data_IF_369350909495
#
_entry.id   IF_369350909495
#
_cell.length_a   1.000
_cell.length_b   1.000
_cell.length_c   1.000
_cell.angle_alpha   90.00
_cell.angle_beta   90.00
_cell.angle_gamma   90.00
#
_symmetry.space_group_name_H-M   'P 1'
#
loop_
_entity.id
_entity.type
_entity.pdbx_description
1 polymer ?
#
# COMPACT_ATOMS: atom_id res chain seq x y z
N UNK A 1 -14.58 -28.34 53.36
CA UNK A 1 -13.72 -27.34 52.52
C UNK A 1 -13.47 -27.80 51.31
N UNK A 2 -14.41 -26.96 50.26
CA UNK A 2 -14.89 -27.23 48.56
C UNK A 2 -13.38 -26.92 48.23
N UNK A 3 -12.67 -27.67 47.78
CA UNK A 3 -11.79 -27.37 46.63
C UNK A 3 -12.44 -27.01 45.47
N UNK A 4 -11.86 -25.36 45.31
CA UNK A 4 -11.85 -24.79 43.87
C UNK A 4 -11.00 -25.70 43.22
N UNK A 5 -11.83 -26.01 42.05
CA UNK A 5 -10.84 -26.03 40.67
C UNK A 5 -10.51 -24.78 40.25
N UNK A 6 -9.18 -25.05 40.08
CA UNK A 6 -8.44 -24.33 39.09
C UNK A 6 -8.36 -24.68 37.87
N UNK A 7 -9.11 -23.47 37.22
CA UNK A 7 -8.70 -23.47 35.71
C UNK A 7 -7.65 -23.15 35.43
N UNK A 8 -6.98 -24.60 35.17
CA UNK A 8 -5.56 -24.73 34.78
C UNK A 8 -5.28 -23.51 33.39
N UNK A 9 -5.20 -22.33 33.71
CA UNK A 9 -5.42 -20.95 32.87
C UNK A 9 -3.66 -21.22 31.94
N UNK A 10 -2.48 -22.26 31.92
CA UNK A 10 -1.40 -22.13 31.58
C UNK A 10 -1.77 -23.57 30.37
N UNK A 11 -2.77 -24.19 30.42
CA UNK A 11 -2.99 -25.06 29.72
C UNK A 11 -3.58 -24.44 28.28
N UNK A 12 -4.11 -22.98 28.54
CA UNK A 12 -5.07 -22.50 27.54
C UNK A 12 -4.26 -21.61 26.60
N UNK A 13 -2.70 -21.99 27.02
CA UNK A 13 -2.19 -20.58 26.37
C UNK A 13 -1.43 -21.75 24.88
N UNK A 14 -2.43 -21.58 23.81
CA UNK A 14 -1.73 -21.97 22.77
C UNK A 14 -0.10 -21.39 22.55
N UNK A 15 0.73 -21.90 22.78
CA UNK A 15 2.23 -21.45 22.16
C UNK A 15 2.61 -21.66 20.75
N UNK A 16 2.28 -23.01 19.86
CA UNK A 16 1.80 -22.98 18.59
C UNK A 16 0.76 -23.78 17.93
N UNK A 17 0.11 -22.84 17.12
CA UNK A 17 -0.81 -22.96 16.19
C UNK A 17 -0.73 -23.85 14.83
N UNK A 18 -1.02 -24.95 14.66
CA UNK A 18 -0.87 -25.39 13.11
C UNK A 18 -1.31 -25.01 12.27
N UNK A 19 0.00 -25.22 10.80
CA UNK A 19 -1.00 -24.02 9.78
C UNK A 19 -1.67 -24.87 8.67
N UNK A 20 -2.63 -24.22 8.76
CA UNK A 20 -3.80 -24.67 7.60
C UNK A 20 -3.34 -24.41 6.17
N UNK A 21 -3.22 -25.39 5.30
CA UNK A 21 -3.00 -25.87 3.80
C UNK A 21 -4.56 -26.03 2.95
N UNK A 22 -4.99 -25.14 2.49
CA UNK A 22 -6.30 -25.53 1.86
C UNK A 22 -6.27 -25.42 -0.08
N UNK A 23 -6.50 -26.52 0.25
CA UNK A 23 -6.39 -26.75 -1.64
C UNK A 23 -7.14 -25.85 -2.72
N UNK A 24 -6.90 -25.16 -3.25
CA UNK A 24 -7.51 -24.31 -4.65
C UNK A 24 -7.89 -24.78 -5.80
N UNK A 25 -8.69 -25.45 -6.29
CA UNK A 25 -8.99 -26.15 -7.66
C UNK A 25 -9.34 -24.90 -8.46
N UNK A 26 -9.27 -24.97 -9.70
CA UNK A 26 -9.73 -24.47 -11.00
C UNK A 26 -10.86 -23.71 -10.72
N UNK A 27 -10.72 -22.33 -10.53
CA UNK A 27 -11.73 -21.14 -10.13
C UNK A 27 -12.62 -21.39 -8.82
N UNK A 28 -11.93 -22.20 -8.00
CA UNK A 28 -12.52 -21.93 -6.24
C UNK A 28 -11.99 -20.30 -6.31
N UNK A 29 -12.06 -19.88 -5.47
CA UNK A 29 -12.62 -18.55 -4.47
C UNK A 29 -12.55 -18.43 -2.64
N UNK A 30 -11.80 -17.69 -2.15
CA UNK A 30 -11.31 -17.81 -1.26
C UNK A 30 -11.65 -16.15 -0.66
N UNK A 31 -11.77 -15.88 0.60
CA UNK A 31 -12.12 -14.56 1.75
C UNK A 31 -11.06 -14.24 2.56
N UNK A 32 -10.55 -13.43 2.65
CA UNK A 32 -9.78 -12.95 4.10
C UNK A 32 -10.89 -11.84 4.56
N UNK A 33 -11.78 -12.25 5.57
CA UNK A 33 -12.66 -11.78 5.84
C UNK A 33 -12.21 -11.00 7.71
N UNK A 34 -12.88 -9.50 8.03
CA UNK A 34 -12.36 -8.62 8.81
C UNK A 34 -11.00 -8.63 9.02
N UNK A 35 -10.26 -8.92 10.84
CA UNK A 35 -9.17 -8.72 10.84
C UNK A 35 -7.98 -9.52 10.34
N UNK A 36 -8.43 -10.93 9.98
CA UNK A 36 -8.02 -11.60 9.42
C UNK A 36 -6.28 -11.78 9.03
N UNK A 37 -6.48 -10.82 7.86
CA UNK A 37 -5.08 -10.08 7.36
C UNK A 37 -3.98 -9.39 8.66
N UNK A 38 -4.96 -9.17 9.72
CA UNK A 38 -3.67 -8.51 10.09
C UNK A 38 -3.52 -9.67 11.48
N UNK A 39 -4.08 -10.81 12.02
CA UNK A 39 -3.47 -11.59 12.55
C UNK A 39 -2.85 -13.04 12.01
N UNK A 40 -3.47 -13.12 11.09
CA UNK A 40 -2.67 -14.35 10.26
C UNK A 40 -1.95 -14.13 9.00
N UNK A 41 -0.71 -14.47 9.20
CA UNK A 41 0.16 -14.73 7.48
C UNK A 41 -0.67 -15.78 6.87
N UNK A 42 -0.23 -15.38 5.04
CA UNK A 42 -0.63 -16.64 4.43
C UNK A 42 0.32 -16.53 2.97
N UNK A 43 0.43 -17.80 2.66
CA UNK A 43 1.27 -18.00 1.55
C UNK A 43 0.88 -18.59 -0.09
N UNK A 44 1.09 -18.48 -0.56
CA UNK A 44 0.95 -19.00 -1.95
C UNK A 44 1.73 -20.19 -1.98
N UNK A 45 1.06 -21.87 -1.97
CA UNK A 45 1.83 -23.23 -2.20
C UNK A 45 1.87 -23.54 -3.44
N UNK A 46 2.93 -23.85 -4.18
CA UNK A 46 3.00 -24.28 -5.61
C UNK A 46 3.72 -25.38 -5.25
N UNK A 47 2.87 -26.37 -5.98
CA UNK A 47 3.57 -27.52 -6.63
C UNK A 47 4.14 -27.79 -7.69
N UNK A 48 5.63 -28.07 -7.29
CA UNK A 48 6.54 -27.88 -7.98
C UNK A 48 6.40 -28.04 -9.67
N UNK A 49 5.19 -28.57 -9.88
CA UNK A 49 5.19 -29.07 -11.44
C UNK A 49 4.78 -27.84 -12.40
N UNK A 50 6.61 -28.38 -12.99
CA UNK A 50 6.44 -27.11 -14.22
C UNK A 50 4.93 -26.86 -15.53
N UNK A 51 4.35 -27.65 -15.05
CA UNK A 51 3.46 -27.56 -16.77
C UNK A 51 1.77 -26.84 -16.35
N UNK A 52 1.71 -26.65 -15.36
CA UNK A 52 0.37 -25.79 -14.93
C UNK A 52 0.80 -24.21 -14.24
N UNK A 53 0.43 -23.29 -15.60
CA UNK A 53 0.49 -21.94 -15.34
C UNK A 53 -1.09 -21.39 -14.03
N UNK A 54 -0.86 -21.55 -12.66
CA UNK A 54 -1.99 -20.74 -12.01
C UNK A 54 -2.04 -19.32 -12.23
N UNK A 55 -2.91 -18.48 -12.66
CA UNK A 55 -4.00 -17.29 -12.38
C UNK A 55 -4.13 -17.16 -10.96
N UNK A 56 -4.55 -15.47 -10.34
CA UNK A 56 -5.20 -15.55 -9.58
C UNK A 56 -5.70 -13.97 -9.55
N UNK A 57 -7.49 -13.40 -9.45
CA UNK A 57 -7.29 -12.32 -9.24
C UNK A 57 -7.60 -11.99 -7.25
N UNK A 58 -6.98 -11.31 -6.84
CA UNK A 58 -6.77 -10.52 -5.53
C UNK A 58 -7.35 -9.52 -5.00
N UNK A 59 -9.12 -9.75 -5.05
CA UNK A 59 -9.66 -7.88 -4.70
C UNK A 59 -9.40 -7.26 -3.76
N UNK A 60 -9.03 -6.04 -3.58
CA UNK A 60 -8.65 -5.69 -2.44
C UNK A 60 -9.51 -4.10 -1.95
N UNK A 61 -9.95 -3.75 -1.06
CA UNK A 61 -10.17 -2.56 -0.44
C UNK A 61 -8.65 -1.53 -0.24
N UNK A 62 -8.53 -0.62 -0.79
CA UNK A 62 -7.24 0.33 -0.99
C UNK A 62 -7.83 1.32 -0.13
N UNK A 63 -6.77 2.07 0.62
CA UNK A 63 -7.04 2.93 1.91
C UNK A 63 -7.33 4.28 0.99
N UNK A 64 -8.42 5.33 1.31
CA UNK A 64 -8.79 6.19 0.19
C UNK A 64 -7.60 7.59 0.99
N UNK A 65 -6.75 7.23 1.47
CA UNK A 65 -6.05 8.27 1.73
C UNK A 65 -5.19 8.66 0.73
N UNK A 66 -4.37 7.81 -0.22
CA UNK A 66 -3.81 7.85 -0.98
C UNK A 66 -4.22 7.67 -2.53
N UNK A 67 -4.70 8.89 -2.96
CA UNK A 67 -4.84 9.27 -4.43
C UNK A 67 -4.55 10.05 -4.85
N UNK A 68 -4.96 10.35 -6.73
CA UNK A 68 -4.17 11.37 -7.21
C UNK A 68 -5.05 12.65 -6.58
N UNK A 69 -6.30 12.54 -6.51
CA UNK A 69 -7.11 13.28 -6.77
C UNK A 69 -6.70 14.76 -5.13
N UNK A 70 -6.72 13.65 -4.02
CA UNK A 70 -5.77 14.27 -2.82
C UNK A 70 -4.99 14.96 -2.92
N UNK A 71 -3.72 14.25 -3.85
CA UNK A 71 -2.80 14.88 -3.95
C UNK A 71 -2.30 16.75 -4.62
N UNK A 72 -3.01 15.97 -5.73
CA UNK A 72 -2.99 17.50 -6.03
C UNK A 72 -3.59 18.70 -5.88
N UNK A 73 -4.98 18.10 -5.10
CA UNK A 73 -5.12 19.22 -4.23
C UNK A 73 -4.12 19.93 -2.87
N UNK A 74 -3.87 18.60 -2.21
CA UNK A 74 -2.77 19.47 -1.35
C UNK A 74 -1.77 20.00 -2.22
N UNK A 75 -1.31 19.92 -3.10
CA UNK A 75 -0.18 20.31 -4.07
C UNK A 75 -0.38 22.02 -4.68
N UNK A 76 -1.71 21.85 -4.60
CA UNK A 76 -2.59 23.09 -5.54
C UNK A 76 -2.51 24.15 -4.38
N UNK A 77 -2.69 23.71 -3.09
CA UNK A 77 -3.24 24.47 -1.76
C UNK A 77 -2.07 24.85 -1.25
N UNK A 78 -1.08 24.04 -1.37
CA UNK A 78 0.48 24.53 -0.84
C UNK A 78 0.99 25.08 -1.76
N UNK A 79 1.74 25.35 -3.03
CA UNK A 79 1.74 26.00 -4.10
C UNK A 79 1.32 27.38 -4.09
N UNK A 80 -0.16 27.63 -3.63
CA UNK A 80 -0.69 28.70 -3.69
C UNK A 80 -0.30 29.73 -1.97
N UNK A 81 -0.09 29.29 -1.53
CA UNK A 81 0.26 29.49 0.24
C UNK A 81 1.88 29.52 0.60
N UNK A 82 2.44 30.21 -0.86
CA UNK A 82 4.18 30.59 -1.32
C UNK A 82 4.65 31.47 -0.08
N UNK A 83 3.68 32.88 -0.33
CA UNK A 83 4.05 33.86 -0.19
C UNK A 83 4.02 33.90 1.66
N UNK A 84 3.68 32.72 2.11
CA UNK A 84 3.95 32.46 3.51
C UNK A 84 4.85 31.97 4.37
N UNK A 85 5.35 32.25 4.78
CA UNK A 85 6.84 31.93 5.76
C UNK A 85 6.63 31.90 7.01
N UNK A 86 7.36 30.41 7.79
CA UNK A 86 7.27 30.14 8.58
C UNK A 86 7.85 28.75 9.07
N UNK A 87 8.64 27.96 9.88
CA UNK A 87 8.95 26.46 10.21
C UNK A 87 7.82 25.41 9.76
N UNK A 88 6.91 25.83 10.26
CA UNK A 88 5.10 25.34 9.79
C UNK A 88 5.02 24.85 8.49
N UNK A 89 5.26 25.45 7.93
CA UNK A 89 5.00 26.07 6.27
C UNK A 89 6.16 25.42 5.49
N UNK A 90 7.73 25.72 5.67
CA UNK A 90 8.04 24.93 5.13
C UNK A 90 8.36 23.49 5.49
N UNK A 91 8.26 23.11 6.45
CA UNK A 91 8.04 21.35 6.95
C UNK A 91 6.86 20.53 6.20
N UNK A 92 5.94 21.38 6.04
CA UNK A 92 4.88 21.13 5.12
C UNK A 92 5.33 21.07 3.74
N UNK A 93 5.92 21.98 3.05
CA UNK A 93 6.54 21.99 1.78
C UNK A 93 7.58 20.82 1.37
N UNK A 94 8.33 20.43 2.60
CA UNK A 94 9.35 19.75 2.49
C UNK A 94 8.89 18.26 2.05
N UNK A 95 7.74 18.14 3.28
CA UNK A 95 7.39 16.53 3.29
C UNK A 95 6.55 16.67 2.17
N UNK A 96 5.95 17.60 1.06
CA UNK A 96 4.93 17.46 0.47
C UNK A 96 5.78 17.07 -0.94
N UNK A 97 7.36 17.80 -1.26
CA UNK A 97 8.46 17.66 -2.04
C UNK A 97 8.66 16.30 -1.69
N UNK A 98 8.77 15.57 -0.63
CA UNK A 98 9.62 13.93 -0.34
C UNK A 98 8.32 13.44 -1.29
N UNK A 99 7.08 13.74 -0.68
CA UNK A 99 5.81 12.63 -1.47
C UNK A 99 5.99 12.60 -2.66
N UNK A 100 5.88 13.55 -3.27
CA UNK A 100 5.63 13.85 -4.67
C UNK A 100 7.02 13.02 -5.38
N UNK A 101 8.25 13.35 -4.74
CA UNK A 101 9.36 12.78 -5.79
C UNK A 101 9.15 11.21 -4.75
N UNK A 102 9.60 10.74 -3.71
CA UNK A 102 9.86 9.42 -3.51
C UNK A 102 8.53 8.26 -3.88
N UNK A 103 7.28 8.58 -3.40
CA UNK A 103 6.03 8.03 -3.29
C UNK A 103 5.06 7.98 -5.26
N UNK A 104 5.02 8.54 -5.79
CA UNK A 104 4.62 9.30 -7.13
C UNK A 104 5.82 9.25 -8.45
N UNK A 105 6.64 9.96 -8.52
CA UNK A 105 7.24 9.67 -9.45
C UNK A 105 8.34 8.80 -9.68
N UNK A 106 9.30 9.06 -8.46
CA UNK A 106 9.85 7.36 -8.81
C UNK A 106 9.36 6.29 -8.63
N UNK A 107 8.39 5.98 -7.97
CA UNK A 107 7.50 4.80 -8.58
C UNK A 107 7.35 4.52 -9.28
N UNK A 108 6.75 5.64 -10.20
CA UNK A 108 5.91 5.58 -11.65
C UNK A 108 7.47 5.06 -12.67
N UNK A 109 8.68 5.18 -12.66
CA UNK A 109 9.71 5.09 -13.40
C UNK A 109 10.17 3.86 -13.22
N UNK A 110 10.16 3.43 -11.35
CA UNK A 110 11.18 2.65 -11.27
C UNK A 110 10.78 1.14 -11.95
N UNK A 111 9.17 0.97 -12.07
CA UNK A 111 8.57 0.20 -12.84
C UNK A 111 9.21 -0.45 -14.15
N UNK A 112 10.20 0.33 -14.79
CA UNK A 112 10.76 -0.02 -16.05
C UNK A 112 10.16 0.60 -16.88
N UNK A 113 10.85 0.56 -18.24
CA UNK A 113 10.23 0.88 -19.49
C UNK A 113 9.11 0.34 -20.06
N UNK A 114 8.82 -0.79 -19.83
CA UNK A 114 7.40 -1.44 -20.58
C UNK A 114 6.28 -0.81 -19.59
N UNK A 115 6.27 -0.76 -17.83
CA UNK A 115 5.04 -0.08 -17.76
C UNK A 115 5.06 1.09 -18.02
N UNK A 116 5.82 1.58 -18.27
CA UNK A 116 5.89 3.33 -18.84
C UNK A 116 5.07 3.17 -20.15
N UNK A 117 5.59 2.25 -20.85
CA UNK A 117 4.81 2.40 -21.77
C UNK A 117 3.17 1.72 -22.57
N UNK A 118 3.34 1.11 -21.25
CA UNK A 118 1.74 0.76 -21.30
C UNK A 118 0.48 1.67 -20.22
N UNK A 119 1.03 2.08 -19.25
CA UNK A 119 0.59 3.26 -18.56
C UNK A 119 0.40 4.59 -19.02
N UNK A 120 1.59 5.37 -19.78
CA UNK A 120 1.84 6.35 -19.96
C UNK A 120 0.54 7.30 -20.57
N UNK A 121 -0.10 6.85 -21.87
CA UNK A 121 -1.56 7.39 -21.87
C UNK A 121 -2.44 7.58 -21.42
N UNK A 122 -2.87 6.81 -20.00
CA UNK A 122 -3.36 7.25 -18.96
C UNK A 122 -2.89 8.25 -17.83
N UNK A 123 -1.69 7.70 -17.55
CA UNK A 123 -0.80 8.61 -16.32
C UNK A 123 -0.55 9.78 -16.26
N UNK A 124 0.25 10.09 -18.29
CA UNK A 124 1.23 11.28 -18.57
C UNK A 124 0.78 12.65 -17.67
N UNK A 125 -0.86 12.63 -18.20
CA UNK A 125 -1.24 14.07 -17.04
C UNK A 125 -1.10 14.11 -16.09
N UNK A 126 -1.30 13.35 -15.16
CA UNK A 126 -1.03 13.48 -13.69
C UNK A 126 0.43 13.42 -13.39
N UNK A 127 1.32 12.61 -14.02
CA UNK A 127 2.35 12.62 -13.65
C UNK A 127 3.44 14.07 -14.71
N UNK A 128 3.26 14.66 -15.46
CA UNK A 128 3.30 16.03 -16.07
C UNK A 128 3.35 17.44 -14.78
N UNK A 129 2.23 16.93 -14.37
CA UNK A 129 1.43 17.82 -13.09
C UNK A 129 2.49 17.27 -11.90
N UNK A 130 2.63 16.51 -11.35
CA UNK A 130 3.61 16.11 -10.17
C UNK A 130 5.11 16.71 -10.76
N UNK A 131 5.34 16.13 -11.84
CA UNK A 131 7.07 17.09 -12.27
C UNK A 131 6.54 18.65 -11.95
N UNK A 132 5.70 19.04 -12.00
CA UNK A 132 5.57 21.11 -12.40
C UNK A 132 5.43 21.22 -10.95
N UNK A 133 4.59 20.39 -9.83
CA UNK A 133 4.79 21.07 -8.64
C UNK A 133 5.89 20.49 -7.91
N UNK A 134 6.87 19.37 -8.32
CA UNK A 134 7.89 19.41 -7.56
C UNK A 134 9.10 20.31 -7.91
N UNK A 135 9.14 20.76 -9.03
CA UNK A 135 9.70 21.78 -10.09
C UNK A 135 9.68 22.91 -8.75
N UNK A 136 8.51 23.48 -8.93
CA UNK A 136 7.81 24.88 -8.29
C UNK A 136 8.61 24.52 -6.20
N UNK A 137 8.53 23.42 -5.73
CA UNK A 137 8.60 23.21 -4.44
C UNK A 137 10.36 22.97 -4.14
N UNK A 138 11.34 22.19 -5.37
CA UNK A 138 12.88 22.43 -5.19
C UNK A 138 13.20 23.83 -5.13
N UNK A 139 12.30 24.51 -5.65
CA UNK A 139 12.73 25.92 -6.55
C UNK A 139 12.76 27.19 -4.92
N UNK A 140 11.94 26.10 -4.29
CA UNK A 140 11.69 27.04 -2.61
C UNK A 140 12.36 26.14 -1.69
N UNK A 141 13.43 24.84 -1.66
CA UNK A 141 13.72 24.57 -0.76
C UNK A 141 15.45 24.72 -0.54
#
# INVERSE_FOLDING_TARGET
MASRRGTDIESAIVTETPPVAVSLPTRSTYYLLDDFNHHHQHAVLSEGTPSCIRYSSTHRLLRESHNVKFLLERCRTTCSGFHKKGPKTWRSEQLLLDELESEWLRQFYVQGKAHYDSLWPAWSSFISQCWKYWVQLEERT
#
